data_IF_680802694201
#
_entry.id   IF_680802694201
#
_cell.length_a   1.000
_cell.length_b   1.000
_cell.length_c   1.000
_cell.angle_alpha   90.00
_cell.angle_beta   90.00
_cell.angle_gamma   90.00
#
_symmetry.space_group_name_H-M   'P 1'
#
loop_
_entity.id
_entity.type
_entity.pdbx_description
1 polymer ?
#
# COMPACT_ATOMS: atom_id res chain seq x y z
N UNK A 1 -18.65 -17.66 -0.41
CA UNK A 1 -19.03 -17.13 1.24
C UNK A 1 -17.60 -16.41 1.56
N UNK A 2 -17.42 -15.21 2.15
CA UNK A 2 -16.60 -13.98 2.41
C UNK A 2 -16.61 -13.98 3.82
N UNK A 3 -15.17 -14.49 4.70
CA UNK A 3 -14.85 -14.13 5.77
C UNK A 3 -13.91 -13.04 6.36
N UNK A 4 -14.08 -12.63 7.12
CA UNK A 4 -12.86 -11.97 7.75
C UNK A 4 -12.58 -11.98 9.39
N UNK A 5 -11.52 -11.79 9.69
CA UNK A 5 -10.47 -11.77 10.99
C UNK A 5 -10.00 -10.14 11.45
N UNK A 6 -10.92 -9.10 11.97
CA UNK A 6 -10.28 -8.23 12.27
C UNK A 6 -10.44 -7.15 13.49
N UNK A 7 -8.66 -5.96 13.78
CA UNK A 7 -9.23 -5.88 14.96
C UNK A 7 -9.08 -4.05 14.42
N UNK A 8 -10.21 -3.77 15.31
CA UNK A 8 -11.53 -4.10 15.82
C UNK A 8 -12.43 -4.44 14.13
N UNK A 9 -13.37 -4.76 13.83
CA UNK A 9 -14.32 -4.53 12.32
C UNK A 9 -15.06 -3.05 13.08
N UNK A 10 -14.11 -2.42 11.53
CA UNK A 10 -14.73 -0.73 11.58
C UNK A 10 -15.99 -0.36 11.04
N UNK A 11 -16.44 -1.34 9.90
CA UNK A 11 -18.01 -1.36 10.10
C UNK A 11 -18.39 -2.76 9.49
N UNK A 12 -19.95 -2.61 9.74
CA UNK A 12 -20.30 -3.73 8.85
C UNK A 12 -20.57 -4.01 7.52
N UNK A 13 -20.72 -5.25 7.00
CA UNK A 13 -20.88 -5.26 5.31
C UNK A 13 -21.61 -6.18 5.18
N UNK A 14 -22.90 -5.92 4.75
CA UNK A 14 -23.79 -7.15 4.34
C UNK A 14 -23.10 -7.96 3.35
N UNK A 15 -23.55 -9.21 3.68
CA UNK A 15 -23.11 -10.33 2.92
C UNK A 15 -21.81 -10.73 3.75
N UNK A 16 -20.80 -10.48 4.43
CA UNK A 16 -19.42 -10.61 4.64
C UNK A 16 -19.55 -11.28 6.46
N UNK A 17 -19.16 -12.66 6.58
CA UNK A 17 -19.34 -12.98 8.04
C UNK A 17 -17.72 -12.41 8.45
N UNK A 18 -17.82 -11.35 9.35
CA UNK A 18 -17.27 -10.34 9.88
C UNK A 18 -17.09 -10.82 11.74
N UNK A 19 -15.52 -11.38 12.06
CA UNK A 19 -15.13 -11.56 13.37
C UNK A 19 -14.12 -10.69 13.90
N UNK A 20 -14.72 -10.11 14.72
CA UNK A 20 -13.74 -9.54 15.34
C UNK A 20 -12.71 -10.46 16.32
N UNK A 21 -10.86 -9.92 16.67
CA UNK A 21 -9.82 -10.49 17.60
C UNK A 21 -10.18 -9.88 18.87
N UNK A 22 -10.60 -11.19 19.32
CA UNK A 22 -10.29 -10.94 21.11
C UNK A 22 -9.31 -11.35 21.69
N UNK A 23 -8.47 -11.02 21.69
CA UNK A 23 -6.70 -11.37 22.52
C UNK A 23 -7.52 -11.98 24.01
N UNK A 24 -7.85 -11.50 24.68
CA UNK A 24 -8.04 -11.43 25.86
C UNK A 24 -8.72 -12.84 26.34
N UNK A 25 -9.34 -13.69 25.13
CA UNK A 25 -10.30 -14.81 25.24
C UNK A 25 -9.79 -15.89 24.67
N UNK A 26 -8.56 -15.20 24.08
CA UNK A 26 -7.75 -16.43 22.80
C UNK A 26 -8.16 -16.51 21.53
N UNK A 27 -9.26 -15.52 21.29
CA UNK A 27 -9.91 -15.01 19.97
C UNK A 27 -8.41 -14.47 19.06
N UNK A 28 -7.78 -15.08 18.95
CA UNK A 28 -6.66 -14.69 17.64
C UNK A 28 -6.64 -14.43 16.35
N UNK A 29 -5.99 -13.74 15.43
CA UNK A 29 -6.13 -13.99 14.10
C UNK A 29 -5.44 -15.03 13.58
N UNK A 30 -4.34 -15.98 14.03
CA UNK A 30 -4.14 -17.06 13.89
C UNK A 30 -5.30 -18.07 14.26
N UNK A 31 -5.74 -18.01 15.54
CA UNK A 31 -7.33 -19.34 15.75
C UNK A 31 -8.58 -18.46 15.26
N UNK A 32 -8.96 -17.43 14.50
CA UNK A 32 -9.77 -16.86 13.61
C UNK A 32 -9.70 -17.76 12.48
N UNK A 33 -8.70 -17.67 11.94
CA UNK A 33 -8.19 -18.20 10.49
C UNK A 33 -8.35 -19.63 10.33
N UNK A 34 -7.56 -20.37 11.34
CA UNK A 34 -7.96 -21.88 11.82
C UNK A 34 -9.15 -22.46 11.46
N UNK A 35 -9.97 -21.57 12.68
CA UNK A 35 -11.66 -21.80 12.18
C UNK A 35 -12.56 -21.62 10.74
N UNK A 36 -11.73 -20.21 9.81
CA UNK A 36 -12.65 -20.09 8.73
C UNK A 36 -12.10 -21.09 7.77
N UNK A 37 -11.23 -22.06 7.80
CA UNK A 37 -10.27 -23.16 6.69
C UNK A 37 -11.98 -23.98 7.24
N UNK A 38 -12.62 -24.32 8.14
CA UNK A 38 -13.24 -25.02 8.47
C UNK A 38 -14.88 -24.67 8.12
N UNK A 39 -15.14 -23.64 7.51
CA UNK A 39 -16.45 -23.54 6.82
C UNK A 39 -16.26 -23.11 5.97
N UNK A 40 -15.45 -23.61 5.07
CA UNK A 40 -15.77 -23.62 3.26
C UNK A 40 -16.20 -22.49 3.14
N UNK A 41 -14.75 -21.34 2.68
CA UNK A 41 -14.63 -19.98 2.69
C UNK A 41 -14.44 -19.69 0.88
N UNK A 42 -14.94 -18.99 0.15
CA UNK A 42 -14.16 -18.54 -1.04
C UNK A 42 -13.11 -17.57 -0.92
N UNK A 43 -13.26 -16.39 -0.31
CA UNK A 43 -12.28 -14.93 0.28
C UNK A 43 -12.38 -15.23 2.06
N UNK A 44 -10.96 -15.18 1.98
CA UNK A 44 -10.81 -14.97 3.86
C UNK A 44 -9.97 -13.37 3.57
N UNK A 45 -10.34 -12.69 4.36
CA UNK A 45 -9.37 -11.51 4.39
C UNK A 45 -9.00 -11.46 6.07
N UNK A 46 -7.64 -11.34 6.52
CA UNK A 46 -7.23 -11.04 7.69
C UNK A 46 -6.87 -9.46 7.68
N UNK A 47 -6.64 -9.34 8.53
CA UNK A 47 -7.15 -7.47 8.85
C UNK A 47 -5.63 -7.39 9.30
N UNK A 48 -4.66 -8.14 9.51
CA UNK A 48 -2.78 -7.65 9.27
C UNK A 48 -2.49 -9.21 9.66
N UNK A 49 -0.96 -9.17 9.23
CA UNK A 49 -0.02 -10.11 9.55
C UNK A 49 0.99 -9.56 10.11
N UNK A 50 0.66 -9.86 11.71
CA UNK A 50 2.13 -9.33 12.58
C UNK A 50 3.21 -10.25 12.85
N UNK A 51 2.65 -11.68 12.84
CA UNK A 51 3.59 -13.07 13.42
C UNK A 51 3.66 -14.05 12.68
N UNK A 52 4.90 -14.44 12.93
CA UNK A 52 4.82 -15.79 11.28
C UNK A 52 3.69 -17.15 11.61
N UNK A 53 3.17 -17.43 12.15
CA UNK A 53 1.82 -18.43 12.93
C UNK A 53 0.84 -18.01 11.37
N UNK A 54 0.32 -16.34 11.54
CA UNK A 54 -0.99 -16.14 11.41
C UNK A 54 -0.41 -16.12 9.62
N UNK A 55 0.78 -15.61 9.41
CA UNK A 55 1.49 -15.69 7.78
C UNK A 55 1.62 -17.13 7.23
N UNK A 56 1.71 -17.79 8.18
CA UNK A 56 2.01 -19.50 7.65
C UNK A 56 0.57 -19.84 7.33
N UNK A 57 -0.11 -19.62 7.77
CA UNK A 57 -1.80 -19.71 8.10
C UNK A 57 -2.24 -19.41 6.52
N UNK A 58 -2.03 -18.11 6.28
CA UNK A 58 -2.73 -17.32 5.60
C UNK A 58 -2.22 -17.74 3.87
N UNK A 59 -0.30 -18.51 3.96
CA UNK A 59 -0.19 -18.66 2.82
C UNK A 59 -0.51 -20.09 2.89
N UNK A 60 -1.01 -20.66 3.41
CA UNK A 60 -1.41 -22.22 3.22
C UNK A 60 -2.69 -22.32 2.59
N UNK A 61 -4.05 -21.11 3.14
CA UNK A 61 -5.16 -20.73 3.03
C UNK A 61 -5.33 -20.93 1.12
N UNK A 62 -3.92 -19.73 1.22
CA UNK A 62 -3.79 -19.11 -0.48
C UNK A 62 -3.28 -20.65 -0.94
N UNK A 63 -2.60 -21.30 -0.89
CA UNK A 63 -2.04 -22.89 -1.31
C UNK A 63 -3.49 -23.60 -1.75
N UNK A 64 -4.38 -23.56 -0.91
CA UNK A 64 -5.38 -24.65 -1.02
C UNK A 64 -6.39 -24.00 -1.96
N UNK A 65 -6.30 -22.74 -2.82
CA UNK A 65 -7.41 -21.92 -3.66
C UNK A 65 -7.85 -21.26 -3.18
N UNK A 66 -7.44 -20.77 -1.39
CA UNK A 66 -8.47 -19.51 -1.39
C UNK A 66 -8.38 -18.48 -1.65
N UNK A 67 -8.76 -17.08 -2.21
CA UNK A 67 -8.65 -15.79 -2.11
C UNK A 67 -8.34 -15.11 -0.52
N UNK A 68 -7.31 -15.07 -0.50
CA UNK A 68 -6.18 -14.57 0.70
C UNK A 68 -6.26 -12.66 0.63
N UNK A 69 -6.79 -11.85 1.33
CA UNK A 69 -6.40 -10.29 1.59
C UNK A 69 -5.95 -10.57 2.74
N UNK A 70 -4.83 -9.67 3.04
CA UNK A 70 -4.05 -9.30 4.24
C UNK A 70 -3.78 -8.14 3.98
N UNK A 71 -2.94 -7.16 5.23
CA UNK A 71 -2.34 -5.68 5.44
C UNK A 71 -1.07 -6.32 6.13
N UNK A 72 0.03 -5.58 5.96
CA UNK A 72 1.13 -5.84 6.37
C UNK A 72 1.86 -4.43 6.49
N UNK A 73 2.75 -3.95 7.76
CA UNK A 73 3.32 -2.54 7.61
C UNK A 73 4.84 -2.54 7.17
N UNK A 74 4.41 -2.34 6.30
CA UNK A 74 6.16 -1.66 5.55
C UNK A 74 5.96 -0.75 4.49
N UNK A 75 7.29 -0.39 4.13
CA UNK A 75 7.07 1.20 3.30
C UNK A 75 6.51 1.18 1.76
N UNK A 76 6.64 0.13 1.39
CA UNK A 76 6.49 -0.30 -0.07
C UNK A 76 6.50 -1.52 -0.44
N UNK A 77 5.55 -1.81 -1.69
CA UNK A 77 5.52 -2.89 -2.12
C UNK A 77 6.87 -3.90 -1.93
N UNK A 78 7.91 -4.01 -2.47
CA UNK A 78 8.96 -4.57 -2.82
C UNK A 78 9.21 -5.23 -1.19
N UNK A 79 8.94 -4.42 -0.33
CA UNK A 79 9.60 -4.73 1.06
C UNK A 79 8.20 -5.68 2.37
N UNK A 80 7.16 -5.57 1.47
CA UNK A 80 6.35 -6.75 1.94
C UNK A 80 6.69 -7.89 1.45
N UNK A 81 8.01 -8.52 0.32
CA UNK A 81 8.00 -10.07 0.25
C UNK A 81 9.37 -9.89 1.09
N UNK A 82 10.49 -9.15 1.46
CA UNK A 82 11.17 -9.31 2.37
C UNK A 82 10.63 -9.31 4.22
N UNK A 83 9.65 -8.61 4.06
CA UNK A 83 9.07 -9.08 5.18
C UNK A 83 8.30 -10.12 5.99
N UNK A 84 8.06 -10.66 4.89
CA UNK A 84 7.50 -12.19 4.62
C UNK A 84 8.60 -13.37 5.02
N UNK A 85 9.92 -13.04 4.16
CA UNK A 85 11.02 -13.69 4.23
C UNK A 85 11.46 -13.73 5.78
N UNK A 86 11.23 -12.70 6.61
CA UNK A 86 11.65 -12.36 7.93
C UNK A 86 10.94 -12.72 8.99
N UNK A 87 9.38 -13.27 8.35
CA UNK A 87 8.68 -14.12 9.07
C UNK A 87 9.12 -15.35 9.20
N UNK A 88 9.96 -15.47 8.42
CA UNK A 88 10.20 -17.21 7.93
C UNK A 88 9.55 -17.53 7.00
N UNK A 89 8.50 -17.56 6.31
CA UNK A 89 8.12 -17.68 4.85
C UNK A 89 9.21 -18.24 4.06
N UNK A 90 8.93 -19.28 3.33
CA UNK A 90 10.13 -19.76 2.31
C UNK A 90 9.74 -18.72 0.78
N UNK A 91 10.98 -18.30 0.08
CA UNK A 91 10.38 -17.75 -0.92
C UNK A 91 9.68 -18.49 -1.99
N UNK A 92 9.67 -19.82 -1.99
CA UNK A 92 8.58 -20.01 -3.06
C UNK A 92 7.60 -20.74 -2.59
N UNK A 93 7.05 -20.18 -1.34
CA UNK A 93 5.50 -19.96 -1.01
C UNK A 93 5.14 -18.84 -1.39
N UNK A 94 6.07 -17.33 -0.92
CA UNK A 94 5.83 -16.36 -1.27
C UNK A 94 5.23 -16.64 -2.98
N UNK A 95 6.26 -16.87 -4.09
CA UNK A 95 6.28 -16.89 -5.06
C UNK A 95 4.70 -17.86 -5.96
N UNK A 96 4.33 -18.46 -4.80
CA UNK A 96 3.12 -19.93 -5.60
C UNK A 96 2.16 -19.22 -5.13
N UNK A 97 2.13 -18.10 -4.46
CA UNK A 97 0.49 -17.69 -3.34
C UNK A 97 0.58 -15.85 -3.63
N UNK A 98 1.61 -15.70 -3.05
CA UNK A 98 1.20 -13.92 -3.43
C UNK A 98 0.94 -13.82 -4.58
N UNK A 99 -0.03 -13.15 -5.34
CA UNK A 99 -0.29 -12.39 -6.83
C UNK A 99 -0.24 -11.01 -6.38
N UNK A 100 0.13 -9.98 -5.74
CA UNK A 100 0.33 -8.93 -6.47
C UNK A 100 0.48 -7.81 -4.48
N UNK A 101 1.17 -6.90 -4.52
CA UNK A 101 1.01 -6.14 -3.43
C UNK A 101 0.97 -5.10 -3.27
N UNK A 102 0.10 -3.82 -2.76
CA UNK A 102 -0.16 -2.47 -2.66
C UNK A 102 0.40 -1.98 -1.55
N UNK A 103 1.37 -1.08 -2.05
CA UNK A 103 1.55 -0.20 -0.90
C UNK A 103 0.87 1.03 -0.98
N UNK A 104 0.54 1.84 -0.01
CA UNK A 104 -0.50 3.04 -0.02
C UNK A 104 -0.14 3.93 0.94
N UNK A 105 -0.53 5.21 0.46
CA UNK A 105 0.00 6.53 1.31
C UNK A 105 -0.90 7.56 1.26
N UNK A 106 -1.46 8.29 1.71
CA UNK A 106 -1.96 9.39 1.87
C UNK A 106 -1.28 10.82 1.98
N UNK A 107 -1.90 10.87 1.03
CA UNK A 107 -1.25 13.02 1.13
C UNK A 107 -2.38 13.83 0.99
N UNK A 108 -2.42 14.88 1.60
CA UNK A 108 -3.19 16.19 1.38
C UNK A 108 -3.83 16.64 0.44
N UNK A 109 -4.75 16.84 0.18
CA UNK A 109 -5.03 17.48 -1.07
C UNK A 109 -5.38 19.23 -1.20
N UNK A 110 -4.52 19.88 -1.99
CA UNK A 110 -4.84 21.80 -2.03
C UNK A 110 -6.05 21.92 -2.34
N UNK A 111 -6.09 22.89 -0.98
CA UNK A 111 -7.82 23.30 -0.57
C UNK A 111 -8.15 24.25 -2.20
N UNK A 112 -9.41 24.01 -2.28
CA UNK A 112 -9.91 24.51 -3.85
C UNK A 112 -9.98 25.97 -3.85
N UNK A 113 -10.37 26.14 -2.51
CA UNK A 113 -10.53 27.89 -2.28
C UNK A 113 -9.67 28.75 -1.72
N UNK A 114 -8.47 28.58 -2.29
CA UNK A 114 -7.01 28.94 -1.94
C UNK A 114 -5.93 28.43 -2.94
N UNK A 115 -6.51 27.78 -3.59
CA UNK A 115 -5.43 27.27 -4.82
C UNK A 115 -4.79 28.21 -5.70
N UNK A 116 -3.59 28.54 -5.39
CA UNK A 116 -2.48 29.73 -6.08
C UNK A 116 -1.42 28.56 -6.97
N UNK A 117 -0.98 29.74 -8.00
CA UNK A 117 0.01 29.26 -7.84
C UNK A 117 1.47 30.00 -8.22
N UNK A 118 2.66 29.18 -7.99
CA UNK A 118 3.98 29.82 -7.82
C UNK A 118 4.90 29.03 -8.62
N UNK A 119 6.26 29.76 -9.17
CA UNK A 119 7.31 29.35 -9.61
C UNK A 119 8.25 28.53 -8.40
N UNK A 120 8.74 27.35 -8.57
CA UNK A 120 8.98 26.53 -7.63
C UNK A 120 10.37 26.96 -7.85
N UNK A 121 11.75 26.80 -7.17
CA UNK A 121 12.95 26.92 -7.04
C UNK A 121 13.84 25.43 -7.58
N UNK A 122 14.40 25.60 -8.24
CA UNK A 122 15.11 24.33 -8.82
C UNK A 122 15.47 22.86 -7.87
N UNK A 123 15.60 23.62 -6.61
CA UNK A 123 16.31 22.15 -5.83
C UNK A 123 14.58 21.57 -5.54
N UNK A 124 14.03 22.08 -5.48
CA UNK A 124 12.20 21.77 -4.81
C UNK A 124 12.31 20.61 -6.10
N UNK A 125 12.07 20.87 -7.26
CA UNK A 125 12.18 20.20 -8.52
C UNK A 125 12.92 18.70 -8.65
N UNK A 126 14.46 19.51 -8.33
CA UNK A 126 15.11 18.27 -8.37
C UNK A 126 14.81 17.19 -7.17
N UNK A 127 14.07 17.30 -6.00
CA UNK A 127 14.01 17.01 -4.74
C UNK A 127 12.94 15.68 -5.39
N UNK A 128 12.33 16.06 -6.30
CA UNK A 128 11.10 14.86 -7.07
C UNK A 128 11.15 14.39 -7.81
N UNK A 129 12.21 15.34 -8.57
CA UNK A 129 12.80 14.60 -9.76
C UNK A 129 11.72 15.03 -11.00
N UNK A 130 11.39 16.42 -11.10
CA UNK A 130 10.53 17.04 -11.51
C UNK A 130 11.49 17.98 -12.88
N UNK A 131 11.53 17.56 -13.79
CA UNK A 131 11.83 18.55 -14.67
C UNK A 131 11.02 19.79 -15.28
N UNK A 132 11.68 20.94 -15.56
CA UNK A 132 10.96 22.06 -15.95
C UNK A 132 10.11 21.78 -17.24
N UNK A 133 10.31 21.30 -17.99
CA UNK A 133 9.53 20.89 -19.15
C UNK A 133 7.80 19.78 -18.92
N UNK A 134 8.40 19.40 -17.70
CA UNK A 134 6.89 19.03 -17.17
C UNK A 134 5.90 19.76 -16.62
N UNK A 135 6.17 20.75 -15.90
CA UNK A 135 5.46 22.34 -16.05
C UNK A 135 4.54 23.08 -16.87
N UNK A 136 3.51 22.51 -16.78
CA UNK A 136 2.31 23.73 -17.10
C UNK A 136 2.67 25.02 -16.79
N UNK A 137 2.81 25.66 -17.69
CA UNK A 137 3.23 26.80 -17.43
C UNK A 137 4.43 27.54 -16.93
N UNK A 138 5.07 26.03 -16.19
CA UNK A 138 6.52 26.89 -15.62
C UNK A 138 5.91 26.91 -14.21
N UNK A 139 4.80 26.36 -13.75
CA UNK A 139 4.27 26.62 -11.88
C UNK A 139 4.18 25.34 -11.94
N UNK A 140 4.03 25.50 -10.00
CA UNK A 140 3.50 24.58 -9.46
C UNK A 140 2.03 25.35 -8.28
N UNK A 141 1.36 24.25 -7.58
CA UNK A 141 0.37 24.91 -6.89
C UNK A 141 0.76 24.55 -5.74
N UNK A 142 -0.32 25.97 -5.06
CA UNK A 142 -0.24 25.19 -3.21
C UNK A 142 -1.40 26.00 -2.89
N UNK A 143 -1.99 26.18 -1.34
CA UNK A 143 -2.59 26.57 -0.62
C UNK A 143 -2.74 27.66 -0.23
N UNK A 144 -3.04 28.90 -0.16
CA UNK A 144 -2.13 30.35 0.40
C UNK A 144 -2.73 30.17 2.02
N UNK A 145 -3.51 29.12 2.28
CA UNK A 145 -4.95 29.38 3.73
C UNK A 145 -5.88 30.32 3.74
N UNK A 146 -7.17 29.75 4.13
CA UNK A 146 -8.30 30.31 4.00
C UNK A 146 -9.42 29.96 4.94
N UNK A 147 -10.82 30.53 5.44
CA UNK A 147 -10.82 30.05 6.42
C UNK A 147 -11.90 28.63 6.19
N UNK A 148 -11.80 28.00 4.81
CA UNK A 148 -12.85 26.89 4.45
C UNK A 148 -12.27 25.69 4.85
N UNK A 149 -10.24 26.09 4.92
CA UNK A 149 -9.28 24.98 5.36
C UNK A 149 -8.66 25.09 6.42
N UNK A 150 -9.61 26.31 7.15
CA UNK A 150 -8.87 26.61 8.55
C UNK A 150 -7.21 26.88 8.40
N UNK A 151 -7.01 27.95 7.63
CA UNK A 151 -5.36 27.87 7.16
C UNK A 151 -4.67 27.29 6.77
N UNK A 152 -4.95 26.33 6.86
CA UNK A 152 -4.11 24.68 6.33
C UNK A 152 -3.52 24.68 5.14
N UNK A 153 -3.90 25.09 4.19
CA UNK A 153 -3.97 24.99 2.79
C UNK A 153 -4.17 23.82 2.06
N UNK A 154 -4.92 22.94 2.91
CA UNK A 154 -5.31 22.15 2.75
C UNK A 154 -6.67 21.28 2.99
N UNK A 155 -7.58 20.10 2.14
CA UNK A 155 -9.09 20.27 2.39
C UNK A 155 -9.24 18.54 1.33
N UNK A 156 -9.41 17.77 2.61
CA UNK A 156 -9.03 16.16 2.43
C UNK A 156 -8.43 15.78 1.60
N UNK A 157 -8.22 14.26 1.49
CA UNK A 157 -6.45 13.69 1.36
C UNK A 157 -7.18 12.29 0.03
N UNK A 158 -5.83 12.50 -0.77
CA UNK A 158 -5.95 11.04 -1.85
C UNK A 158 -4.93 10.22 -1.68
N UNK A 159 -5.48 9.16 -2.01
CA UNK A 159 -4.13 7.99 -1.95
C UNK A 159 -3.43 7.88 -3.47
N UNK A 160 -2.31 7.72 -2.75
CA UNK A 160 -0.84 7.31 -3.42
C UNK A 160 -0.95 5.88 -3.65
N UNK A 161 -0.61 5.14 -4.66
CA UNK A 161 -0.63 3.82 -4.41
C UNK A 161 0.72 3.38 -5.49
N UNK A 162 1.41 2.15 -5.34
CA UNK A 162 1.97 1.30 -5.82
C UNK A 162 1.83 -0.34 -5.87
N UNK A 163 1.40 -0.40 -7.12
CA UNK A 163 0.86 -1.36 -6.90
C UNK A 163 2.16 -2.84 -7.73
N UNK A 164 2.46 -3.44 -7.73
CA UNK A 164 3.16 -4.36 -7.67
C UNK A 164 2.63 -5.84 -7.85
N UNK A 165 2.60 -5.99 -9.38
CA UNK A 165 2.42 -7.66 -9.79
C UNK A 165 3.82 -8.59 -9.19
N UNK A 166 3.47 -9.76 -9.04
CA UNK A 166 4.42 -10.73 -8.20
C UNK A 166 4.38 -11.95 -9.57
N UNK A 167 4.74 -11.13 -10.97
CA UNK A 167 4.89 -12.03 -12.13
C UNK A 167 6.25 -12.54 -12.34
N UNK A 168 6.27 -13.38 -13.27
CA UNK A 168 7.41 -14.07 -13.25
C UNK A 168 8.96 -13.97 -13.27
N UNK A 169 9.44 -12.74 -13.29
CA UNK A 169 10.27 -11.72 -13.53
C UNK A 169 10.92 -11.18 -12.10
N UNK A 170 9.90 -11.07 -11.20
CA UNK A 170 9.97 -10.66 -9.78
C UNK A 170 10.09 -12.24 -8.56
N UNK A 171 8.97 -12.69 -9.22
CA UNK A 171 9.22 -14.47 -8.58
C UNK A 171 10.72 -15.13 -8.62
N UNK A 172 10.89 -14.13 -9.80
CA UNK A 172 12.90 -14.87 -10.10
C UNK A 172 13.17 -14.30 -9.43
N UNK A 173 13.56 -12.68 -9.55
CA UNK A 173 14.26 -12.02 -8.07
C UNK A 173 13.91 -12.90 -6.72
N UNK A 174 12.77 -12.63 -6.27
CA UNK A 174 12.45 -13.63 -4.86
C UNK A 174 13.38 -14.76 -4.52
N UNK A 175 13.23 -15.90 -5.28
CA UNK A 175 13.70 -17.20 -5.54
C UNK A 175 15.30 -16.81 -5.92
N UNK A 176 15.82 -15.90 -6.55
CA UNK A 176 17.10 -15.39 -5.59
C UNK A 176 17.47 -14.58 -4.68
N UNK A 177 17.08 -14.49 -4.29
CA UNK A 177 17.02 -14.12 -2.62
C UNK A 177 17.82 -12.47 -2.50
N UNK A 178 17.05 -12.16 -4.12
CA UNK A 178 17.37 -10.64 -4.23
C UNK A 178 16.85 -9.66 -3.16
N UNK A 179 17.06 -8.65 -2.44
CA UNK A 179 16.85 -7.64 -1.30
C UNK A 179 15.55 -7.00 -2.45
N UNK A 180 14.89 -6.01 -1.37
CA UNK A 180 13.57 -5.15 -1.77
C UNK A 180 13.89 -4.16 -2.82
N UNK A 181 15.41 -3.31 -2.81
CA UNK A 181 15.72 -2.86 -3.77
C UNK A 181 15.68 -3.44 -5.39
N UNK A 182 16.33 -4.39 -5.33
CA UNK A 182 17.02 -4.85 -6.51
C UNK A 182 15.24 -5.94 -6.95
N UNK A 183 14.49 -6.23 -6.16
CA UNK A 183 12.90 -6.52 -5.88
C UNK A 183 12.25 -5.52 -6.98
N UNK A 184 12.45 -4.14 -6.28
CA UNK A 184 11.92 -3.09 -7.05
C UNK A 184 12.44 -2.50 -8.28
N UNK A 185 13.61 -2.72 -8.45
CA UNK A 185 14.15 -2.37 -10.32
C UNK A 185 13.31 -3.21 -11.55
N UNK A 186 13.52 -4.54 -11.00
CA UNK A 186 12.81 -5.54 -11.78
C UNK A 186 11.68 -5.09 -11.63
N UNK A 187 10.42 -4.50 -11.14
CA UNK A 187 9.18 -4.51 -10.94
C UNK A 187 9.12 -2.95 -11.89
N UNK A 188 9.78 -2.49 -11.48
CA UNK A 188 9.50 -0.91 -12.20
C UNK A 188 9.99 -1.09 -13.66
N UNK A 189 10.92 -1.74 -14.06
CA UNK A 189 11.28 -2.17 -15.35
C UNK A 189 10.23 -3.38 -16.20
N UNK A 190 8.80 -3.40 -15.08
CA UNK A 190 8.03 -4.23 -15.95
C UNK A 190 6.53 -2.96 -15.69
N UNK A 191 7.27 -1.82 -15.30
CA UNK A 191 6.29 -0.83 -15.63
C UNK A 191 5.07 -0.71 -13.88
N UNK A 192 5.47 -0.87 -12.89
CA UNK A 192 5.43 -0.27 -11.47
C UNK A 192 5.80 1.09 -11.46
N UNK A 193 4.75 1.95 -10.98
CA UNK A 193 4.55 3.30 -10.56
C UNK A 193 4.87 3.17 -8.91
N UNK A 194 6.04 3.99 -8.55
CA UNK A 194 6.50 4.06 -7.61
C UNK A 194 5.46 5.27 -6.42
N UNK A 195 5.48 5.43 -5.44
CA UNK A 195 4.56 6.11 -5.01
C UNK A 195 5.01 7.88 -5.22
N UNK A 196 6.07 7.66 -4.93
CA UNK A 196 7.30 8.90 -5.56
C UNK A 196 6.67 9.48 -6.81
N UNK A 197 6.43 8.24 -8.00
CA UNK A 197 6.00 8.46 -9.42
C UNK A 197 4.87 9.12 -9.40
N UNK A 198 3.88 8.37 -8.66
CA UNK A 198 2.46 8.67 -8.55
C UNK A 198 2.12 10.19 -8.19
N UNK A 199 3.34 10.42 -6.68
CA UNK A 199 2.98 11.42 -5.94
C UNK A 199 3.28 12.83 -7.02
N UNK A 200 4.72 12.66 -7.76
CA UNK A 200 5.08 13.35 -8.77
C UNK A 200 4.16 13.96 -9.91
N UNK A 201 3.71 12.91 -10.18
CA UNK A 201 2.66 13.48 -10.91
C UNK A 201 1.35 14.29 -10.88
N UNK A 202 0.68 13.68 -9.60
CA UNK A 202 -0.20 14.81 -8.43
C UNK A 202 0.14 15.74 -8.23
N UNK A 203 1.50 15.92 -8.29
CA UNK A 203 1.60 17.64 -7.75
C UNK A 203 1.87 18.17 -9.29
N UNK A 204 2.50 17.86 -10.32
CA UNK A 204 2.34 18.25 -11.79
C UNK A 204 0.81 18.57 -11.92
N UNK A 205 -0.09 17.91 -11.84
CA UNK A 205 -1.87 18.31 -12.29
C UNK A 205 -2.17 19.22 -10.87
N UNK A 206 -1.71 19.86 -10.26
CA UNK A 206 -1.80 20.74 -8.51
C UNK A 206 -2.86 19.73 -7.73
N UNK A 207 -3.06 18.99 -7.65
CA UNK A 207 -3.59 18.29 -6.84
C UNK A 207 -3.11 18.14 -5.23
N UNK A 208 -2.10 18.23 -5.61
CA UNK A 208 -1.01 18.00 -3.71
C UNK A 208 0.50 18.51 -4.26
N UNK A 209 1.04 19.11 -3.05
CA UNK A 209 2.49 19.60 -2.91
C UNK A 209 3.58 18.81 -2.69
N UNK A 210 4.51 19.62 -3.47
CA UNK A 210 5.55 18.38 -3.30
C UNK A 210 6.22 18.23 -1.72
N UNK A 211 5.70 19.44 -0.63
CA UNK A 211 6.34 18.88 0.26
C UNK A 211 5.16 17.76 0.99
N UNK A 212 4.62 17.46 0.57
CA UNK A 212 3.12 16.44 1.16
C UNK A 212 3.74 15.12 0.36
N UNK A 213 4.06 14.87 -0.82
CA UNK A 213 4.84 13.79 -1.44
C UNK A 213 6.29 13.43 -0.88
N UNK A 214 6.88 14.35 -0.57
CA UNK A 214 8.57 14.02 0.27
C UNK A 214 8.12 13.65 1.47
N UNK A 215 6.75 13.81 2.40
CA UNK A 215 7.00 13.42 3.30
C UNK A 215 6.60 12.20 3.62
N UNK A 216 5.41 11.39 2.64
CA UNK A 216 5.04 9.82 2.65
C UNK A 216 5.61 9.22 1.43
N UNK A 217 6.22 9.18 1.00
CA UNK A 217 7.04 8.36 -0.26
C UNK A 217 8.44 8.47 0.29
#
# INVERSE_FOLDING_TARGET
NIMTAEDPVEYEISGVSQTQVQEKIGLTFAHCLRTMLRQDPDIIMVGEIRDQDTARIAIQAALTGHLVLSTLHTNDAPSAVTRLIDMGIEPYLITSTVRAVIAQRLVRVICPHCKTTYKPPAGELKDLGITPAQLKKGVLYKGAGCDQCVGTGYQGRNGLYEFMEVDNLVQRAILQGKDAEQIREVADAQGMITLLEYGRRKVIDGLTTPEEVLRVS
#
